data_IF_704877398483
#
_entry.id   IF_704877398483
#
_cell.length_a   1.000
_cell.length_b   1.000
_cell.length_c   1.000
_cell.angle_alpha   90.00
_cell.angle_beta   90.00
_cell.angle_gamma   90.00
#
_symmetry.space_group_name_H-M   'P 1'
#
loop_
_entity.id
_entity.type
_entity.pdbx_description
1 polymer ?
#
# COMPACT_ATOMS: atom_id res chain seq x y z
N UNK A 1 -4.74 13.64 -0.89
CA UNK A 1 -5.22 12.76 -2.36
C UNK A 1 -4.62 11.71 -2.45
N UNK A 2 -4.27 10.47 -1.64
CA UNK A 2 -3.89 9.67 -1.88
C UNK A 2 -4.42 8.18 -2.19
N UNK A 3 -3.58 7.41 -3.14
CA UNK A 3 -4.63 5.98 -3.09
C UNK A 3 -4.07 4.77 -2.46
N UNK A 4 -4.97 4.81 -1.60
CA UNK A 4 -4.71 3.59 -0.82
C UNK A 4 -6.18 2.74 -0.03
N UNK A 5 -5.91 1.61 -0.35
CA UNK A 5 -7.37 0.93 0.20
C UNK A 5 -8.29 1.33 0.77
N UNK A 6 -8.53 2.10 1.83
CA UNK A 6 -9.18 2.52 2.55
C UNK A 6 -10.07 3.84 2.02
N UNK A 7 -9.11 4.82 1.12
CA UNK A 7 -9.97 5.45 0.11
C UNK A 7 -10.53 4.85 -0.91
N UNK A 8 -10.04 3.98 -1.79
CA UNK A 8 -10.80 3.37 -2.57
C UNK A 8 -12.18 2.92 -1.85
N UNK A 9 -12.10 1.81 -0.55
CA UNK A 9 -13.63 1.77 0.01
C UNK A 9 -14.25 2.85 0.96
N UNK A 10 -13.57 4.19 0.02
CA UNK A 10 -14.18 5.51 0.59
C UNK A 10 -15.21 5.82 -0.58
N UNK A 11 -14.54 5.35 -1.57
CA UNK A 11 -14.59 6.17 -2.95
C UNK A 11 -16.22 6.31 -3.38
N UNK A 12 -16.98 7.31 -3.58
CA UNK A 12 -18.26 7.53 -3.66
C UNK A 12 -18.75 6.58 -4.86
N UNK A 13 -17.96 6.29 -5.71
CA UNK A 13 -18.39 5.88 -6.73
C UNK A 13 -18.36 4.04 -6.78
N UNK A 14 -16.94 3.85 -7.00
CA UNK A 14 -16.59 2.16 -6.82
C UNK A 14 -17.00 1.71 -5.42
N UNK A 15 -16.26 2.47 -4.35
CA UNK A 15 -16.38 2.10 -3.12
C UNK A 15 -17.49 0.91 -2.27
N UNK A 16 -18.65 1.02 -3.24
CA UNK A 16 -19.84 0.10 -2.83
C UNK A 16 -19.63 -1.29 -3.08
N UNK A 17 -19.08 -0.99 -4.18
CA UNK A 17 -19.07 -2.48 -5.06
C UNK A 17 -17.19 -3.18 -4.25
N UNK A 18 -16.40 -2.12 -4.22
CA UNK A 18 -15.08 -2.54 -3.50
C UNK A 18 -15.44 -3.05 -2.16
N UNK A 19 -15.78 -2.20 -1.35
CA UNK A 19 -16.26 -2.91 0.45
C UNK A 19 -16.81 -4.18 0.45
N UNK A 20 -17.87 -4.91 -0.61
CA UNK A 20 -18.25 -6.00 -1.12
C UNK A 20 -17.58 -6.74 -0.97
N UNK A 21 -16.70 -6.56 -2.43
CA UNK A 21 -15.65 -7.32 -2.76
C UNK A 21 -14.50 -7.78 -2.05
N UNK A 22 -13.85 -6.78 -1.02
CA UNK A 22 -12.95 -6.65 0.26
C UNK A 22 -13.98 -7.71 1.31
N UNK A 23 -14.87 -7.22 2.26
CA UNK A 23 -15.57 -7.77 3.24
C UNK A 23 -15.88 -9.44 2.46
N UNK A 24 -16.06 -9.73 1.70
CA UNK A 24 -16.35 -10.96 0.91
C UNK A 24 -15.17 -12.43 0.82
N UNK A 25 -14.10 -11.59 0.82
CA UNK A 25 -12.47 -11.49 0.75
C UNK A 25 -12.15 -12.42 -0.26
N UNK A 26 -12.80 -11.39 -1.79
CA UNK A 26 -12.47 -11.81 -3.26
C UNK A 26 -11.77 -11.15 -3.57
N UNK A 27 -11.17 -9.62 -2.96
CA UNK A 27 -9.91 -9.13 -3.52
C UNK A 27 -8.79 -8.82 -1.70
N UNK A 28 -7.69 -8.63 -2.09
CA UNK A 28 -6.80 -7.77 -0.97
C UNK A 28 -6.40 -6.18 -1.17
N UNK A 29 -5.85 -6.03 0.23
CA UNK A 29 -5.60 -4.10 -0.38
C UNK A 29 -4.97 -3.47 -1.65
N UNK A 30 -3.85 -4.84 -2.45
CA UNK A 30 -3.38 -4.40 -3.35
C UNK A 30 -4.03 -4.52 -4.30
N UNK A 31 -4.68 -5.54 -4.64
CA UNK A 31 -5.55 -5.94 -5.77
C UNK A 31 -6.73 -4.59 -6.03
N UNK A 32 -7.13 -4.29 -4.82
CA UNK A 32 -8.08 -3.63 -5.04
C UNK A 32 -7.75 -1.81 -5.06
N UNK A 33 -6.57 -1.51 -4.85
CA UNK A 33 -5.93 -0.46 -5.58
C UNK A 33 -5.58 -0.31 -7.02
N UNK A 34 -5.34 -1.44 -7.20
CA UNK A 34 -4.66 -2.01 -8.89
C UNK A 34 -6.21 -1.90 -9.50
N UNK A 35 -7.31 -2.96 -9.04
CA UNK A 35 -8.59 -2.14 -9.74
C UNK A 35 -9.16 -0.55 -9.64
N UNK A 36 -8.84 -0.15 -8.57
CA UNK A 36 -8.93 1.56 -9.27
C UNK A 36 -8.17 2.46 -9.67
N UNK A 37 -6.95 2.03 -9.80
CA UNK A 37 -6.09 2.55 -11.06
C UNK A 37 -6.56 2.19 -12.35
N UNK A 38 -7.04 1.12 -12.39
CA UNK A 38 -7.63 0.48 -13.74
C UNK A 38 -9.02 1.39 -14.44
N UNK A 39 -9.20 1.02 -13.75
CA UNK A 39 -10.86 1.53 -13.90
C UNK A 39 -10.93 3.15 -13.91
N UNK A 40 -10.15 4.11 -13.17
CA UNK A 40 -9.80 5.62 -12.61
C UNK A 40 -9.54 5.91 -14.22
N UNK A 41 -8.33 5.44 -14.96
CA UNK A 41 -7.67 5.38 -15.70
C UNK A 41 -8.61 5.03 -17.15
N UNK A 42 -9.15 4.23 -16.85
CA UNK A 42 -9.99 4.11 -18.51
C UNK A 42 -11.25 4.74 -18.31
N UNK A 43 -11.78 5.31 -17.43
CA UNK A 43 -13.27 6.18 -17.03
C UNK A 43 -12.62 7.50 -17.69
N UNK A 44 -13.53 8.17 -18.42
CA UNK A 44 -13.47 9.26 -19.35
C UNK A 44 -13.38 10.55 -18.07
N UNK A 45 -14.62 10.69 -17.47
CA UNK A 45 -14.64 11.56 -16.70
C UNK A 45 -14.26 11.50 -15.13
N UNK A 46 -12.82 10.53 -14.96
CA UNK A 46 -11.72 10.43 -13.97
C UNK A 46 -11.49 11.85 -13.11
N UNK A 47 -11.87 11.91 -12.02
CA UNK A 47 -11.13 13.42 -11.27
C UNK A 47 -10.21 13.05 -10.69
N UNK A 48 -9.66 11.97 -11.61
CA UNK A 48 -7.93 11.46 -11.20
C UNK A 48 -6.96 11.52 -12.13
N UNK A 49 -7.56 11.84 -13.16
CA UNK A 49 -6.62 12.13 -14.56
C UNK A 49 -5.70 13.02 -14.62
N UNK A 50 -5.74 14.33 -13.77
CA UNK A 50 -4.06 15.41 -13.30
C UNK A 50 -3.54 14.33 -12.92
N UNK A 51 -3.10 12.93 -12.37
CA UNK A 51 -2.29 12.32 -11.92
C UNK A 51 -2.44 11.50 -12.88
N UNK A 52 -2.95 10.49 -13.05
CA UNK A 52 -2.99 9.53 -14.15
C UNK A 52 -2.14 9.65 -15.63
N UNK A 53 -2.48 10.99 -16.00
CA UNK A 53 -2.38 11.24 -17.59
C UNK A 53 -0.75 11.66 -17.41
N UNK A 54 0.24 12.20 -15.94
CA UNK A 54 1.42 12.02 -15.73
C UNK A 54 2.00 10.83 -15.32
N UNK A 55 1.93 9.98 -15.27
CA UNK A 55 1.79 8.52 -14.68
C UNK A 55 2.49 7.71 -15.94
N UNK A 56 3.79 7.19 -16.20
CA UNK A 56 4.46 6.29 -16.86
C UNK A 56 3.39 5.60 -17.32
N UNK A 57 3.46 5.18 -18.93
CA UNK A 57 3.04 4.27 -20.17
C UNK A 57 3.48 3.13 -20.67
N UNK A 58 5.75 2.94 -20.03
CA UNK A 58 6.25 2.00 -20.16
C UNK A 58 6.69 1.85 -19.12
N UNK A 59 7.57 0.73 -18.82
CA UNK A 59 8.33 0.23 -17.82
C UNK A 59 9.39 -0.60 -18.13
N UNK A 60 10.71 -1.05 -17.60
CA UNK A 60 11.53 -1.70 -17.11
C UNK A 60 11.64 -2.80 -16.71
N UNK A 61 10.44 -3.16 -16.33
CA UNK A 61 10.24 -4.29 -14.83
C UNK A 61 10.18 -5.73 -15.84
N UNK A 62 10.89 -6.70 -15.73
CA UNK A 62 10.96 -7.88 -16.24
C UNK A 62 9.82 -8.44 -16.79
N UNK A 63 8.52 -8.17 -16.30
CA UNK A 63 6.86 -8.70 -16.53
C UNK A 63 7.03 -7.96 -18.15
N UNK A 64 7.25 -7.07 -18.70
CA UNK A 64 7.56 -6.02 -19.61
C UNK A 64 8.48 -6.37 -20.84
N UNK A 65 9.57 -7.18 -20.40
CA UNK A 65 10.33 -7.78 -21.52
C UNK A 65 9.74 -8.49 -22.73
N UNK A 66 10.09 -8.14 -23.82
CA UNK A 66 9.83 -8.87 -24.90
C UNK A 66 10.57 -10.43 -24.74
N UNK A 67 10.40 -11.18 -26.15
CA UNK A 67 10.99 -12.35 -26.59
C UNK A 67 13.12 -11.99 -26.37
N UNK A 68 13.15 -11.19 -27.03
CA UNK A 68 15.00 -11.52 -26.81
C UNK A 68 15.41 -10.52 -25.61
N UNK A 69 14.79 -9.45 -24.94
CA UNK A 69 14.92 -9.08 -23.79
C UNK A 69 14.88 -10.31 -22.52
N UNK A 70 14.07 -11.02 -22.87
CA UNK A 70 13.68 -12.76 -21.58
C UNK A 70 15.02 -13.26 -21.91
N UNK A 71 15.35 -13.12 -23.29
CA UNK A 71 16.69 -14.69 -23.73
C UNK A 71 17.89 -14.11 -23.08
N UNK A 72 18.07 -12.82 -23.06
CA UNK A 72 19.71 -12.14 -22.21
C UNK A 72 19.47 -13.04 -20.77
N UNK A 73 18.35 -12.74 -19.97
CA UNK A 73 18.29 -13.22 -18.71
C UNK A 73 18.00 -14.87 -18.75
N UNK A 74 18.01 -15.87 -19.81
CA UNK A 74 17.52 -17.42 -19.46
C UNK A 74 18.59 -18.01 -18.53
N UNK A 75 18.08 -18.89 -18.05
CA UNK A 75 18.77 -19.47 -16.81
C UNK A 75 18.44 -18.68 -15.34
N UNK A 76 18.58 -17.41 -15.09
CA UNK A 76 18.29 -16.43 -14.01
C UNK A 76 17.67 -17.39 -13.21
N UNK A 77 17.44 -16.41 -11.93
CA UNK A 77 16.51 -17.11 -11.23
C UNK A 77 15.05 -15.76 -11.19
N UNK A 78 15.58 -14.16 -12.09
CA UNK A 78 14.81 -13.56 -12.48
C UNK A 78 14.37 -13.90 -13.56
N UNK A 79 14.46 -15.17 -14.72
CA UNK A 79 14.12 -15.66 -15.87
C UNK A 79 12.75 -16.29 -15.47
N UNK A 80 13.00 -17.05 -14.63
CA UNK A 80 11.88 -18.41 -13.89
C UNK A 80 10.99 -17.31 -13.10
N UNK A 81 11.28 -16.57 -12.46
CA UNK A 81 10.10 -15.47 -11.81
C UNK A 81 9.52 -14.56 -12.66
N UNK A 82 10.40 -14.14 -13.83
CA UNK A 82 9.51 -13.23 -15.04
C UNK A 82 8.61 -14.09 -15.43
N UNK A 83 8.49 -15.20 -16.40
CA UNK A 83 7.81 -16.52 -16.59
C UNK A 83 6.92 -16.91 -15.51
N UNK A 84 7.03 -16.87 -14.25
CA UNK A 84 5.87 -17.37 -13.59
C UNK A 84 5.51 -16.59 -13.35
N UNK A 85 5.28 -15.30 -12.91
CA UNK A 85 4.73 -13.67 -12.96
C UNK A 85 3.72 -13.77 -14.16
N UNK A 86 4.43 -13.89 -15.01
CA UNK A 86 3.53 -13.15 -16.50
C UNK A 86 2.55 -14.22 -16.71
N UNK A 87 2.55 -15.57 -16.57
CA UNK A 87 1.55 -16.80 -16.42
C UNK A 87 0.57 -16.21 -15.54
N UNK A 88 1.28 -15.99 -13.96
CA UNK A 88 0.44 -15.58 -12.98
C UNK A 88 -0.35 -14.06 -13.29
N UNK A 89 -0.48 -13.24 -13.62
CA UNK A 89 -0.97 -11.58 -13.84
C UNK A 89 -2.22 -12.53 -15.34
N UNK A 90 -2.07 -13.28 -15.90
CA UNK A 90 -2.39 -13.15 -17.16
C UNK A 90 -3.64 -14.11 -16.55
N UNK A 91 -3.04 -15.04 -15.82
CA UNK A 91 -4.21 -15.70 -15.41
C UNK A 91 -5.81 -15.52 -14.31
N UNK A 92 -5.02 -14.32 -13.50
CA UNK A 92 -5.74 -13.49 -12.77
C UNK A 92 -6.56 -12.46 -13.17
N UNK A 93 -5.98 -11.90 -14.34
CA UNK A 93 -6.68 -11.08 -15.38
C UNK A 93 -7.86 -12.03 -15.98
N UNK A 94 -7.36 -12.64 -16.64
CA UNK A 94 -9.17 -13.89 -17.08
C UNK A 94 -9.51 -14.31 -16.23
N UNK A 95 -9.16 -14.68 -14.94
CA UNK A 95 -10.12 -15.32 -14.13
C UNK A 95 -11.29 -14.02 -12.93
N UNK A 96 -10.20 -13.34 -12.98
CA UNK A 96 -11.14 -12.20 -12.36
C UNK A 96 -11.06 -11.09 -12.57
N UNK A 97 -10.02 -10.25 -12.92
CA UNK A 97 -9.67 -8.53 -13.06
C UNK A 97 -10.47 -8.36 -13.82
N UNK A 98 -10.75 -8.90 -14.70
CA UNK A 98 -11.59 -8.16 -16.23
C UNK A 98 -13.01 -7.87 -15.69
N UNK A 99 -13.45 -8.90 -15.49
CA UNK A 99 -15.15 -9.02 -15.06
C UNK A 99 -15.44 -7.56 -14.00
N UNK A 100 -14.28 -7.65 -13.01
CA UNK A 100 -14.17 -6.97 -11.96
C UNK A 100 -14.28 -5.05 -12.53
N UNK A 101 -13.22 -5.05 -13.38
CA UNK A 101 -13.10 -3.41 -13.83
C UNK A 101 -14.16 -3.40 -14.67
N UNK A 102 -14.76 -4.07 -15.55
CA UNK A 102 -15.85 -4.05 -16.66
C UNK A 102 -17.16 -3.36 -15.97
N UNK A 103 -17.64 -4.23 -14.27
CA UNK A 103 -18.29 -4.03 -13.69
C UNK A 103 -18.26 -2.25 -12.37
N UNK A 104 -16.82 -2.13 -12.40
CA UNK A 104 -16.40 -1.09 -11.86
C UNK A 104 -16.76 0.59 -13.02
N UNK A 105 -16.46 0.28 -14.12
CA UNK A 105 -16.96 0.87 -15.21
C UNK A 105 -18.77 1.20 -15.46
N UNK A 106 -19.62 -0.13 -15.60
CA UNK A 106 -20.36 0.02 -15.63
C UNK A 106 -21.15 1.12 -14.73
N UNK A 107 -21.08 1.29 -13.49
CA UNK A 107 -21.89 2.29 -12.71
C UNK A 107 -21.83 3.64 -13.43
N UNK A 108 -21.30 3.84 -14.23
CA UNK A 108 -21.33 5.17 -14.81
C UNK A 108 -21.58 4.75 -16.54
N UNK A 109 -22.67 5.47 -16.89
CA UNK A 109 -22.74 5.01 -18.61
C UNK A 109 -21.52 5.97 -19.68
N UNK A 110 -20.78 6.59 -18.87
CA UNK A 110 -19.45 6.83 -19.43
C UNK A 110 -18.25 5.68 -19.52
N UNK A 111 -18.57 5.05 -18.80
CA UNK A 111 -17.28 3.66 -19.05
C UNK A 111 -18.07 2.29 -19.67
N UNK A 112 -19.43 2.13 -19.91
CA UNK A 112 -19.71 1.31 -19.96
C UNK A 112 -19.74 0.87 -21.91
N UNK A 113 -19.00 1.42 -22.80
CA UNK A 113 -18.71 0.68 -24.02
C UNK A 113 -17.24 0.50 -24.06
N UNK A 114 -16.18 0.99 -23.13
CA UNK A 114 -14.80 0.65 -22.49
C UNK A 114 -14.28 -0.46 -22.88
N UNK A 115 -13.42 -1.08 -23.62
CA UNK A 115 -12.90 -2.69 -23.65
C UNK A 115 -12.06 -2.77 -22.66
N UNK A 116 -11.62 -3.77 -21.41
CA UNK A 116 -11.40 -3.50 -20.76
C UNK A 116 -9.66 -4.84 -21.02
N UNK A 117 -8.69 -4.72 -21.61
CA UNK A 117 -7.55 -5.57 -22.17
C UNK A 117 -6.54 -5.67 -20.20
N UNK A 118 -5.61 -6.80 -21.22
CA UNK A 118 -4.37 -7.39 -20.16
C UNK A 118 -3.38 -6.02 -20.08
N UNK A 119 -3.20 -5.61 -20.79
CA UNK A 119 -2.18 -4.54 -20.98
C UNK A 119 -2.68 -3.20 -19.88
N UNK A 120 -4.01 -3.25 -19.71
CA UNK A 120 -4.52 -2.26 -18.60
C UNK A 120 -3.94 -2.82 -17.13
N UNK A 121 -4.12 -3.76 -17.15
CA UNK A 121 -4.19 -4.78 -15.85
C UNK A 121 -2.34 -4.83 -15.48
N UNK A 122 -1.90 -5.06 -16.51
CA UNK A 122 -0.11 -5.03 -16.16
C UNK A 122 -0.04 -3.49 -16.11
N UNK A 123 -0.27 -2.86 -16.79
CA UNK A 123 -0.05 -1.72 -16.50
C UNK A 123 -0.50 -0.91 -15.12
N UNK A 124 -1.63 -1.38 -14.46
CA UNK A 124 -1.72 -1.31 -13.12
C UNK A 124 -0.97 -1.82 -12.08
N UNK A 125 -0.63 -3.08 -12.49
CA UNK A 125 -0.18 -3.84 -11.37
C UNK A 125 1.48 -3.17 -11.22
N UNK A 126 2.41 -2.41 -12.14
CA UNK A 126 3.17 -2.09 -12.29
C UNK A 126 4.08 -1.39 -12.09
N UNK A 127 2.37 0.26 -12.02
CA UNK A 127 2.15 1.13 -11.00
C UNK A 127 2.60 1.01 -10.00
N UNK A 128 1.17 -0.06 -9.35
CA UNK A 128 1.18 -0.22 -8.15
C UNK A 128 3.24 -0.85 -7.57
N UNK A 129 3.98 -1.31 -8.14
CA UNK A 129 4.78 -2.17 -8.02
C UNK A 129 6.46 -1.15 -7.90
N UNK A 130 5.97 0.15 -8.78
CA UNK A 130 6.97 0.78 -8.96
C UNK A 130 6.99 2.22 -8.43
N UNK A 131 5.84 2.26 -7.48
CA UNK A 131 5.14 3.29 -6.77
C UNK A 131 4.65 4.09 -5.71
N UNK A 132 3.78 2.32 -4.91
CA UNK A 132 3.41 2.27 -3.66
C UNK A 132 4.37 2.53 -2.56
N UNK A 133 4.37 3.24 -1.98
CA UNK A 133 4.89 3.96 -0.89
C UNK A 133 4.23 3.20 0.41
N UNK A 134 4.69 2.92 1.71
CA UNK A 134 4.36 2.38 3.28
C UNK A 134 4.23 3.69 4.12
N UNK A 135 2.57 4.23 4.34
CA UNK A 135 1.94 4.73 4.49
C UNK A 135 1.66 4.93 5.57
N UNK A 136 2.52 5.28 7.02
CA UNK A 136 2.31 5.27 8.37
C UNK A 136 0.48 5.77 8.65
N UNK A 137 -0.54 5.77 8.89
CA UNK A 137 -1.40 6.25 9.24
C UNK A 137 -2.08 5.99 10.41
N UNK A 138 -2.99 6.89 11.32
CA UNK A 138 -3.32 6.72 12.70
C UNK A 138 -4.78 5.61 12.01
N UNK A 139 -4.98 4.65 13.38
CA UNK A 139 -5.61 3.58 13.34
C UNK A 139 -7.18 4.62 12.91
N UNK A 140 -7.60 5.76 13.86
CA UNK A 140 -8.86 6.02 13.60
C UNK A 140 -9.38 7.21 11.91
N UNK A 141 -7.74 6.62 11.11
CA UNK A 141 -8.12 7.36 9.62
C UNK A 141 -8.02 5.57 8.97
N UNK A 142 -7.73 4.62 9.30
CA UNK A 142 -7.72 3.07 8.70
C UNK A 142 -9.23 2.61 9.16
N UNK A 143 -10.19 3.16 10.32
CA UNK A 143 -10.93 2.34 10.47
C UNK A 143 -11.82 3.39 11.45
N UNK A 144 -12.58 3.95 10.32
CA UNK A 144 -13.40 5.33 11.19
C UNK A 144 -14.86 4.37 11.22
N UNK A 145 -14.71 4.88 12.76
CA UNK A 145 -16.24 4.29 13.57
C UNK A 145 -15.68 3.22 14.28
N UNK A 146 -14.52 2.77 14.94
CA UNK A 146 -14.44 1.50 15.33
C UNK A 146 -13.90 2.20 17.28
N UNK A 147 -14.29 3.54 17.70
CA UNK A 147 -13.88 4.17 18.80
C UNK A 147 -15.12 4.36 19.52
N UNK A 148 -16.55 4.23 19.31
CA UNK A 148 -17.68 4.12 19.93
C UNK A 148 -17.92 3.23 20.85
N UNK A 149 -16.66 2.16 21.38
CA UNK A 149 -16.68 1.29 21.70
C UNK A 149 -16.51 1.65 23.84
N UNK A 150 -15.92 3.00 23.37
CA UNK A 150 -15.21 3.28 25.15
C UNK A 150 -15.91 4.58 25.85
N UNK A 151 -17.43 4.77 25.62
CA UNK A 151 -17.57 6.10 26.38
C UNK A 151 -19.06 5.98 27.03
N UNK A 152 -19.43 4.93 27.66
CA UNK A 152 -20.65 4.83 28.56
C UNK A 152 -20.00 3.81 30.01
N UNK A 153 -19.54 4.54 30.71
CA UNK A 153 -20.16 4.50 32.42
C UNK A 153 -19.42 5.76 33.54
N UNK A 154 -21.19 6.22 34.01
CA UNK A 154 -21.34 7.19 34.97
C UNK A 154 -22.55 7.51 34.34
N UNK A 155 -23.60 7.47 35.32
CA UNK A 155 -23.85 7.22 36.60
C UNK A 155 -25.40 7.04 36.37
N UNK A 156 -26.06 6.86 37.75
CA UNK A 156 -27.28 6.91 38.06
C UNK A 156 -27.89 5.56 37.80
N UNK A 157 -28.98 4.56 38.39
CA UNK A 157 -29.57 4.18 40.20
C UNK A 157 -30.53 3.89 39.70
N UNK A 158 -31.30 2.91 40.34
CA UNK A 158 -32.62 2.57 40.86
C UNK A 158 -33.31 1.30 39.87
N UNK A 159 -33.72 0.13 39.53
CA UNK A 159 -33.65 -0.64 41.32
C UNK A 159 -34.40 -2.10 41.65
N UNK A 160 -33.38 -2.67 41.98
CA UNK A 160 -33.44 -3.88 43.17
C UNK A 160 -34.50 -5.63 42.41
N UNK A 161 -33.89 -6.67 43.26
CA UNK A 161 -34.77 -8.24 43.34
C UNK A 161 -34.08 -9.15 42.01
N UNK A 162 -33.70 -9.87 42.20
CA UNK A 162 -33.64 -10.76 43.56
C UNK A 162 -32.49 -12.23 43.04
N UNK A 163 -31.99 -12.62 44.52
CA UNK A 163 -31.17 -13.67 45.06
C UNK A 163 -30.42 -14.82 43.80
N UNK A 164 -29.09 -14.59 44.51
CA UNK A 164 -28.44 -15.97 45.04
C UNK A 164 -28.10 -16.79 43.40
N UNK A 165 -26.48 -17.18 44.14
CA UNK A 165 -25.74 -18.04 44.83
C UNK A 165 -23.91 -18.08 45.51
N UNK A 166 -23.83 -17.97 46.10
CA UNK A 166 -22.20 -18.12 46.65
C UNK A 166 -21.17 -19.13 45.91
N UNK A 167 -19.86 -19.07 45.85
CA UNK A 167 -18.54 -19.12 46.94
C UNK A 167 -17.49 -18.28 45.90
N UNK A 168 -16.93 -17.55 46.97
CA UNK A 168 -15.94 -17.47 47.73
C UNK A 168 -14.62 -18.42 47.29
N UNK A 169 -13.30 -17.84 47.49
CA UNK A 169 -12.34 -16.81 47.92
C UNK A 169 -11.69 -16.44 47.02
N UNK A 170 -10.61 -15.52 47.56
CA UNK A 170 -9.86 -14.57 48.37
C UNK A 170 -9.61 -13.70 48.58
N UNK A 171 -8.45 -12.90 48.85
CA UNK A 171 -7.72 -11.83 49.30
C UNK A 171 -6.14 -11.51 49.08
N UNK A 172 -5.50 -10.67 48.20
CA UNK A 172 -5.35 -9.51 49.31
C UNK A 172 -4.73 -8.43 48.31
N UNK A 173 -5.06 -7.01 49.00
CA UNK A 173 -5.11 -5.98 48.88
C UNK A 173 -3.65 -5.15 49.53
N UNK A 174 -3.32 -3.70 48.74
CA UNK A 174 -2.92 -2.97 49.19
C UNK A 174 -2.18 -1.89 48.00
N UNK A 175 -2.91 -0.71 48.64
CA UNK A 175 -3.09 0.79 48.05
C UNK A 175 -1.72 1.62 48.44
N UNK A 176 -2.15 2.98 47.83
CA UNK A 176 -1.66 3.99 47.48
C UNK A 176 -0.34 3.47 46.63
N UNK A 177 0.33 5.13 45.73
CA UNK A 177 -0.12 6.14 45.66
C UNK A 177 -0.65 7.01 44.21
N UNK A 178 -1.54 7.98 44.17
CA UNK A 178 -1.39 8.90 42.63
C UNK A 178 0.24 9.26 42.66
N UNK A 179 0.54 9.27 40.93
CA UNK A 179 0.97 10.45 40.43
C UNK A 179 -0.12 10.54 39.08
N UNK A 180 -0.23 12.04 38.73
CA UNK A 180 -1.07 12.63 37.71
C UNK A 180 0.41 12.35 36.42
N UNK A 181 0.34 10.84 35.47
CA UNK A 181 1.44 11.14 34.18
C UNK A 181 -0.14 11.33 33.15
N UNK A 182 0.15 12.05 31.74
CA UNK A 182 -0.45 12.66 31.32
C UNK A 182 -0.02 11.32 30.03
N UNK A 183 -0.33 10.15 29.99
CA UNK A 183 -0.43 9.22 29.02
C UNK A 183 -0.81 9.98 27.68
N UNK A 184 0.24 10.29 26.61
CA UNK A 184 0.10 10.78 25.22
C UNK A 184 -0.54 8.93 24.86
N UNK A 185 -2.02 8.74 24.64
CA UNK A 185 -2.45 7.59 24.29
C UNK A 185 -1.61 7.83 22.58
N UNK A 186 -0.23 7.47 22.30
CA UNK A 186 0.24 6.86 21.25
C UNK A 186 -0.69 5.61 19.93
N UNK A 187 -1.77 6.48 19.21
CA UNK A 187 -2.53 5.69 18.80
C UNK A 187 -1.23 5.18 17.70
N UNK A 188 -1.17 4.24 17.67
CA UNK A 188 -0.40 2.94 16.84
C UNK A 188 -0.78 3.14 15.34
N UNK A 189 0.29 3.45 14.82
CA UNK A 189 0.51 3.96 13.49
C UNK A 189 0.26 2.46 12.62
N UNK A 190 -1.10 1.93 11.52
CA UNK A 190 -1.29 1.03 10.91
C UNK A 190 -0.07 1.51 9.34
N UNK A 191 0.67 0.63 8.65
CA UNK A 191 1.22 0.91 7.73
C UNK A 191 0.13 0.30 6.86
N UNK A 192 0.00 1.01 5.74
CA UNK A 192 -0.95 0.82 4.46
C UNK A 192 0.10 1.40 3.19
N UNK A 193 -0.02 0.43 2.30
CA UNK A 193 0.55 0.50 0.86
C UNK A 193 -0.26 1.30 0.28
N UNK A 194 0.55 2.13 -0.50
CA UNK A 194 -0.44 3.04 -1.52
C UNK A 194 0.37 4.33 -1.91
N UNK A 195 -0.65 4.81 -3.24
CA UNK A 195 0.04 6.05 -4.20
C UNK A 195 -0.07 7.49 -3.75
N UNK A 196 1.22 7.91 -3.47
CA UNK A 196 0.75 9.51 -2.94
C UNK A 196 1.14 10.35 -3.85
N UNK A 197 0.58 10.70 -4.36
CA UNK A 197 0.84 11.84 -5.73
C UNK A 197 1.91 12.87 -5.31
N UNK A 198 3.09 13.03 -6.30
CA UNK A 198 4.19 14.04 -5.98
C UNK A 198 5.38 13.22 -5.22
N UNK A 199 5.40 12.46 -4.04
CA UNK A 199 6.02 11.69 -3.77
C UNK A 199 6.47 10.64 -4.05
N UNK A 200 5.65 10.26 -4.61
CA UNK A 200 5.71 8.77 -5.88
C UNK A 200 6.54 8.92 -7.11
N UNK A 201 7.16 9.90 -7.38
CA UNK A 201 7.87 10.54 -8.32
C UNK A 201 9.49 10.63 -7.77
N UNK A 202 9.89 10.99 -6.62
CA UNK A 202 10.96 10.94 -6.21
C UNK A 202 11.72 9.36 -6.45
N UNK A 203 12.91 9.48 -7.44
CA UNK A 203 13.45 8.53 -7.65
C UNK A 203 14.65 7.68 -6.34
N UNK A 204 15.07 6.79 -6.83
CA UNK A 204 15.55 5.68 -5.71
C UNK A 204 16.93 6.28 -5.43
N UNK A 205 17.72 6.35 -4.25
CA UNK A 205 19.18 6.38 -4.42
C UNK A 205 19.35 5.66 -2.89
N UNK A 206 20.10 4.96 -2.55
CA UNK A 206 20.53 4.08 -1.46
C UNK A 206 21.56 4.86 -0.62
N UNK A 207 21.57 6.43 -0.84
CA UNK A 207 22.08 7.29 0.33
C UNK A 207 21.43 8.41 0.28
N UNK A 208 20.34 8.40 -0.13
CA UNK A 208 18.73 9.59 -0.59
C UNK A 208 18.71 10.02 1.49
N UNK A 209 18.68 11.12 1.74
CA UNK A 209 18.35 11.74 2.76
C UNK A 209 16.98 12.18 2.92
N UNK A 210 16.12 12.33 2.04
CA UNK A 210 14.46 12.01 2.16
C UNK A 210 14.02 11.12 2.51
N UNK A 211 12.87 11.39 3.20
CA UNK A 211 12.10 10.39 3.70
C UNK A 211 10.68 11.37 3.80
N UNK A 212 9.63 10.55 4.23
CA UNK A 212 8.38 11.39 4.59
C UNK A 212 7.78 10.95 5.94
N UNK A 213 6.73 12.05 6.36
CA UNK A 213 6.04 12.13 7.32
C UNK A 213 4.37 11.92 7.51
N UNK A 214 3.49 12.13 8.04
CA UNK A 214 1.87 12.22 7.98
C UNK A 214 1.79 13.01 8.95
N UNK A 215 1.26 14.19 8.18
CA UNK A 215 0.51 15.39 9.17
C UNK A 215 -1.00 14.65 9.31
N UNK A 216 -1.14 13.70 10.62
CA UNK A 216 -2.66 13.25 10.89
C UNK A 216 -3.50 14.57 10.91
N UNK A 217 -3.15 15.51 12.07
CA UNK A 217 -4.00 17.04 11.96
C UNK A 217 -4.21 17.66 10.98
N UNK A 218 -3.10 17.82 10.21
CA UNK A 218 -3.01 19.02 9.07
C UNK A 218 -2.69 20.73 9.42
N UNK A 219 -2.00 20.28 10.68
CA UNK A 219 -1.41 21.29 11.21
C UNK A 219 -0.01 22.11 10.55
N UNK A 220 0.71 21.24 9.78
CA UNK A 220 1.78 21.58 8.67
C UNK A 220 1.36 21.98 7.46
N UNK A 221 0.32 21.34 6.91
CA UNK A 221 -0.25 20.99 5.20
C UNK A 221 -1.89 22.35 5.58
N UNK A 222 -2.50 22.23 5.84
CA UNK A 222 -3.23 22.47 6.42
C UNK A 222 -4.32 21.38 5.95
N UNK A 223 -4.29 20.32 5.46
CA UNK A 223 -4.77 19.03 5.24
C UNK A 223 -4.62 17.57 6.15
N UNK A 224 -5.28 17.44 6.88
CA UNK A 224 -5.46 16.17 8.26
C UNK A 224 -5.36 14.90 7.17
N UNK A 225 -4.30 14.18 7.89
CA UNK A 225 -4.08 12.83 7.07
C UNK A 225 -2.80 12.78 5.89
N UNK A 226 -2.58 14.15 5.59
CA UNK A 226 -1.40 14.28 4.32
C UNK A 226 -0.45 13.57 4.57
N UNK A 227 0.76 13.46 3.55
CA UNK A 227 1.84 13.43 3.55
C UNK A 227 2.64 14.36 3.19
N UNK A 228 4.52 14.96 3.68
CA UNK A 228 4.89 15.43 3.08
C UNK A 228 6.69 14.82 3.31
N UNK A 229 7.11 15.42 2.49
CA UNK A 229 8.83 14.96 2.51
C UNK A 229 9.35 16.02 3.16
N UNK A 230 10.32 15.11 4.64
CA UNK A 230 11.33 15.83 5.34
C UNK A 230 12.59 15.45 4.76
N UNK A 231 13.87 16.24 4.26
CA UNK A 231 14.95 15.94 4.32
C UNK A 231 15.44 15.89 5.66
N UNK A 232 16.63 14.84 5.98
CA UNK A 232 17.10 14.41 7.13
C UNK A 232 18.65 15.06 7.04
N UNK A 233 18.22 16.30 7.66
CA UNK A 233 19.92 17.50 7.53
C UNK A 233 20.95 16.56 8.62
N UNK A 234 21.25 15.66 8.19
CA UNK A 234 22.61 15.10 8.60
C UNK A 234 23.61 16.38 8.50
N UNK A 235 23.96 17.64 9.06
CA UNK A 235 24.70 18.79 9.21
C UNK A 235 25.15 19.21 7.77
N UNK A 236 24.46 19.10 6.92
CA UNK A 236 24.27 19.98 5.61
C UNK A 236 23.47 20.78 5.61
N UNK A 237 24.18 22.27 5.64
CA UNK A 237 23.38 23.16 6.17
C UNK A 237 22.44 24.32 5.04
N UNK A 238 22.52 23.11 3.62
CA UNK A 238 22.08 23.89 2.89
C UNK A 238 21.49 22.16 1.71
N UNK A 239 20.73 22.28 1.05
CA UNK A 239 20.23 21.63 -0.32
C UNK A 239 20.92 22.45 -1.50
N UNK A 240 21.64 22.21 -2.26
CA UNK A 240 21.61 22.67 -3.64
C UNK A 240 20.43 22.88 -4.58
N UNK A 241 20.03 23.98 -4.99
CA UNK A 241 19.18 24.57 -6.00
C UNK A 241 19.21 23.56 -7.15
N UNK A 242 18.18 22.97 -7.55
CA UNK A 242 18.13 22.18 -9.02
C UNK A 242 18.72 20.14 -8.78
N UNK A 243 19.37 20.43 -7.24
CA UNK A 243 19.69 19.51 -7.21
C UNK A 243 18.18 18.07 -6.94
N UNK A 244 18.34 17.05 -7.48
CA UNK A 244 17.32 15.59 -7.30
C UNK A 244 17.12 15.48 -6.10
N UNK A 245 15.57 15.11 -5.71
CA UNK A 245 15.07 14.75 -4.30
C UNK A 245 15.20 13.06 -4.60
N UNK A 246 16.03 12.21 -3.97
CA UNK A 246 15.60 10.99 -4.00
C UNK A 246 15.20 10.48 -2.41
N UNK A 247 14.57 9.55 -2.65
CA UNK A 247 14.11 8.76 -1.25
C UNK A 247 14.83 7.27 -1.42
N UNK A 248 14.99 6.51 -0.48
CA UNK A 248 15.10 5.31 -0.37
C UNK A 248 14.38 4.01 -0.66
N UNK A 249 14.04 3.40 -1.37
CA UNK A 249 13.11 2.39 -1.83
C UNK A 249 13.11 0.78 -0.89
N UNK A 250 13.83 1.03 0.26
CA UNK A 250 14.49 -0.36 1.02
C UNK A 250 16.00 -0.81 0.42
N UNK A 251 16.65 -1.43 0.78
CA UNK A 251 18.10 -2.23 0.48
C UNK A 251 17.87 -3.27 -0.27
N UNK A 252 18.00 -3.46 -1.42
CA UNK A 252 17.66 -4.23 -2.63
C UNK A 252 18.48 -5.02 -3.35
N UNK A 253 18.68 -5.90 -3.48
CA UNK A 253 19.47 -5.89 -4.56
C UNK A 253 19.23 -5.59 -5.89
N UNK A 254 20.23 -6.47 -7.05
CA UNK A 254 19.97 -5.48 -8.52
C UNK A 254 19.25 -6.46 -9.34
N UNK A 255 18.55 -7.81 -8.90
CA UNK A 255 17.91 -8.76 -9.40
C UNK A 255 16.26 -8.27 -9.34
N UNK A 256 16.25 -7.81 -7.67
CA UNK A 256 14.77 -7.17 -6.57
C UNK A 256 14.49 -5.57 -7.63
N UNK A 257 15.37 -4.77 -7.94
CA UNK A 257 15.54 -3.60 -8.37
C UNK A 257 14.64 -3.79 -9.71
N UNK A 258 15.19 -4.91 -10.43
CA UNK A 258 14.68 -5.03 -12.22
C UNK A 258 13.18 -5.33 -12.32
N UNK A 259 13.25 -6.78 -11.39
CA UNK A 259 12.13 -6.97 -11.41
C UNK A 259 10.67 -6.28 -10.82
N UNK A 260 11.19 -5.23 -10.12
CA UNK A 260 9.40 -4.66 -9.30
C UNK A 260 10.18 -3.44 -9.49
N UNK A 261 10.71 -2.53 -9.90
CA UNK A 261 10.92 -1.27 -10.24
C UNK A 261 11.39 -1.08 -11.72
N UNK A 262 12.27 -2.08 -12.27
CA UNK A 262 12.73 -2.30 -13.95
C UNK A 262 13.91 -1.32 -13.96
N UNK A 263 15.05 -0.99 -13.11
CA UNK A 263 16.01 -0.63 -13.37
C UNK A 263 16.94 -1.60 -12.30
N UNK A 264 18.34 -1.29 -12.93
CA UNK A 264 19.44 -1.39 -11.20
C UNK A 264 20.20 -0.68 -11.26
N UNK A 265 21.11 -0.98 -10.42
CA UNK A 265 21.91 0.46 -9.67
C UNK A 265 23.07 0.07 -10.23
N UNK A 266 24.34 1.02 -10.38
CA UNK A 266 25.58 0.80 -10.68
C UNK A 266 26.53 0.80 -9.16
N UNK A 267 27.24 -0.46 -9.59
CA UNK A 267 27.86 -0.19 -8.16
C UNK A 267 27.01 -0.47 -6.51
N UNK A 268 25.62 -1.06 -6.36
CA UNK A 268 24.80 -1.47 -5.41
C UNK A 268 25.41 -2.24 -4.70
N UNK A 269 25.84 -1.11 -3.23
CA UNK A 269 26.13 -1.98 -2.00
C UNK A 269 25.19 -2.61 -1.32
N UNK A 270 24.25 -3.00 -1.39
CA UNK A 270 22.80 -3.90 -1.30
C UNK A 270 23.01 -5.40 -2.23
N UNK A 271 23.54 -5.98 -3.08
CA UNK A 271 23.63 -6.46 -4.22
C UNK A 271 23.76 -7.70 -3.75
N UNK A 272 23.08 -8.83 -4.00
CA UNK A 272 23.38 -10.13 -3.37
C UNK A 272 22.72 -11.72 -4.98
N UNK A 273 23.70 -12.84 -4.58
CA UNK A 273 23.24 -13.99 -5.51
C UNK A 273 21.85 -14.50 -4.97
N UNK A 274 20.95 -15.19 -5.25
CA UNK A 274 20.50 -16.49 -4.50
C UNK A 274 20.72 -17.70 -5.22
N UNK A 275 21.52 -18.57 -4.23
CA UNK A 275 22.69 -19.45 -4.69
C UNK A 275 21.13 -20.89 -4.15
N UNK A 276 20.39 -21.47 -4.60
CA UNK A 276 19.46 -22.21 -4.80
C UNK A 276 20.18 -24.02 -4.28
N UNK A 277 20.22 -24.27 -2.85
CA UNK A 277 20.74 -25.68 -2.64
C UNK A 277 19.69 -26.75 -2.78
N UNK A 278 19.82 -27.71 -3.64
CA UNK A 278 19.13 -28.59 -3.72
C UNK A 278 19.33 -29.82 -2.22
N UNK A 279 18.97 -30.02 -1.46
CA UNK A 279 19.11 -31.39 -0.15
C UNK A 279 18.99 -32.64 -0.85
N UNK A 280 19.93 -33.00 -1.63
CA UNK A 280 19.88 -34.67 -1.73
C UNK A 280 20.04 -35.33 -0.57
N UNK A 281 18.58 -35.89 -0.12
CA UNK A 281 19.15 -37.34 1.28
C UNK A 281 19.32 -38.48 0.60
N UNK A 282 20.64 -38.68 0.57
CA UNK A 282 21.33 -40.12 0.40
C UNK A 282 20.60 -40.74 1.73
N UNK A 283 20.02 -42.07 0.98
CA UNK A 283 19.83 -42.65 2.36
C UNK A 283 20.79 -44.08 2.11
N UNK A 284 20.61 -44.17 3.03
CA UNK A 284 22.32 -45.11 3.29
C UNK A 284 21.35 -46.91 3.71
#
# INVERSE_FOLDING_TARGET
LAVTPMRVLQDPLVGPRCRALFEDGGVDDRLLVMLFLMAERLRPTSLWKPYLDVLPSTFGSSVWFDDEELAEVEGTTLHRATVMQKKSLQALFNDKVKALVEELLHIDEAGSSIEVRFEDFLWANSIFWTRALNIPLPHSYVFPGSLDGQQIRTGEVLGDSDLTTQQETDTTTKNSSCDENSESHNMESIWVEGLVPGIDFCNHNVKALATWEVDSEGNLTGIPASMYLILAQAGKSSVETGTEIYINYGNKGNEELLYLYGFVVDNNPDDYLMVTLTLMFIIQ
#
